data_IF_548914865841
#
_entry.id   IF_548914865841
#
_cell.length_a   1.000
_cell.length_b   1.000
_cell.length_c   1.000
_cell.angle_alpha   90.00
_cell.angle_beta   90.00
_cell.angle_gamma   90.00
#
_symmetry.space_group_name_H-M   'P 1'
#
loop_
_entity.id
_entity.type
_entity.pdbx_description
1 polymer ?
#
# COMPACT_ATOMS: atom_id res chain seq x y z
N UNK A 1 1.02 15.99 7.57
CA UNK A 1 2.43 15.28 6.54
C UNK A 1 3.74 16.57 6.67
N UNK A 2 3.45 17.63 6.71
CA UNK A 2 4.13 19.20 6.65
C UNK A 2 5.13 19.16 7.30
N UNK A 3 4.77 18.45 8.83
CA UNK A 3 5.62 18.24 9.94
C UNK A 3 7.28 17.48 9.36
N UNK A 4 6.73 16.53 8.70
CA UNK A 4 7.82 15.32 8.87
C UNK A 4 8.16 15.36 7.35
N UNK A 5 7.38 15.93 6.21
CA UNK A 5 8.36 16.43 5.18
C UNK A 5 9.47 17.68 5.65
N UNK A 6 9.02 18.90 6.47
CA UNK A 6 10.24 19.62 7.19
C UNK A 6 11.53 18.88 7.46
N UNK A 7 11.10 17.92 8.59
CA UNK A 7 12.26 17.49 8.97
C UNK A 7 12.71 16.27 8.29
N UNK A 8 12.39 15.08 7.60
CA UNK A 8 13.02 14.65 6.46
C UNK A 8 14.12 15.01 5.21
N UNK A 9 13.03 15.93 5.05
CA UNK A 9 13.61 16.62 3.21
C UNK A 9 14.59 18.32 3.90
N UNK A 10 14.14 18.53 4.98
CA UNK A 10 14.61 19.84 4.83
C UNK A 10 15.44 20.36 6.08
N UNK A 11 15.49 19.74 7.21
CA UNK A 11 16.33 19.67 8.33
C UNK A 11 17.95 19.26 8.63
N UNK A 12 18.04 18.48 7.24
CA UNK A 12 19.24 18.49 6.76
C UNK A 12 19.40 18.49 5.81
N UNK A 13 20.58 19.11 5.25
CA UNK A 13 20.81 19.48 3.73
C UNK A 13 21.35 17.87 3.11
N UNK A 14 21.49 17.52 2.09
CA UNK A 14 22.01 16.79 1.21
C UNK A 14 23.56 15.75 1.55
N UNK A 15 24.29 17.52 1.77
CA UNK A 15 25.86 17.41 1.55
C UNK A 15 26.07 18.10 3.31
N UNK A 16 25.30 17.26 4.26
CA UNK A 16 25.37 18.12 5.66
C UNK A 16 26.49 16.94 6.28
N UNK A 17 26.65 15.66 6.12
CA UNK A 17 27.17 15.16 6.94
C UNK A 17 28.54 14.57 5.51
N UNK A 18 29.47 15.00 6.49
CA UNK A 18 30.67 14.70 5.89
C UNK A 18 31.57 13.73 6.23
N UNK A 19 31.44 13.40 7.51
CA UNK A 19 32.70 12.21 7.89
C UNK A 19 34.06 12.58 7.78
N UNK A 20 34.74 13.40 7.89
CA UNK A 20 35.91 13.74 7.60
C UNK A 20 36.49 13.66 8.84
N UNK A 21 37.77 12.44 9.38
CA UNK A 21 38.52 12.31 10.02
C UNK A 21 40.14 13.38 10.35
N UNK A 22 40.02 14.12 8.89
CA UNK A 22 41.27 15.11 9.06
C UNK A 22 40.79 16.33 9.43
N UNK A 23 39.46 16.81 9.03
CA UNK A 23 39.00 18.30 9.36
C UNK A 23 38.57 17.98 10.98
N UNK A 24 38.46 16.66 11.59
CA UNK A 24 37.20 16.19 12.47
C UNK A 24 35.72 17.07 12.07
N UNK A 25 35.41 16.83 11.70
CA UNK A 25 34.15 17.26 11.28
C UNK A 25 33.07 16.25 10.53
N UNK A 26 32.09 15.65 11.27
CA UNK A 26 30.98 14.83 10.96
C UNK A 26 30.45 15.10 10.42
N UNK A 27 29.17 16.31 10.70
CA UNK A 27 28.42 16.93 9.95
C UNK A 27 28.63 18.37 10.34
N UNK A 28 28.43 19.28 8.58
CA UNK A 28 28.89 20.40 8.69
C UNK A 28 27.39 21.16 9.92
N UNK A 29 27.60 22.20 10.49
CA UNK A 29 26.95 22.53 11.26
C UNK A 29 25.56 23.86 10.59
N UNK A 30 26.60 24.57 9.55
CA UNK A 30 26.10 25.01 8.63
C UNK A 30 24.64 24.62 8.09
N UNK A 31 24.95 23.19 7.86
CA UNK A 31 23.53 22.20 6.53
C UNK A 31 22.81 21.51 7.65
N UNK A 32 22.58 22.10 8.69
CA UNK A 32 21.85 21.77 9.52
C UNK A 32 20.56 23.02 9.80
N UNK A 33 19.40 22.65 10.13
CA UNK A 33 18.77 23.44 10.46
C UNK A 33 17.18 22.95 11.62
N UNK A 34 16.78 23.86 12.16
CA UNK A 34 15.35 23.93 12.77
C UNK A 34 14.26 23.97 11.46
N UNK A 35 13.57 23.57 11.67
CA UNK A 35 12.17 23.60 10.72
C UNK A 35 11.19 24.46 10.71
N UNK A 36 11.04 25.05 12.34
CA UNK A 36 10.33 26.24 12.75
C UNK A 36 9.12 25.74 12.63
N UNK A 37 7.88 24.84 12.15
CA UNK A 37 7.14 24.25 12.38
C UNK A 37 6.03 25.32 13.29
N UNK A 38 4.76 25.62 12.96
CA UNK A 38 4.03 26.58 13.42
C UNK A 38 2.44 25.79 12.97
N UNK A 39 1.31 25.60 13.53
CA UNK A 39 0.60 25.14 12.60
C UNK A 39 -0.67 24.61 14.11
N UNK A 40 -1.99 24.45 13.17
CA UNK A 40 -2.83 24.44 14.45
C UNK A 40 -2.88 23.13 15.21
N UNK A 41 -2.85 21.54 14.77
CA UNK A 41 -2.39 20.75 15.50
C UNK A 41 -1.44 20.60 16.13
N UNK A 42 0.03 20.70 15.60
CA UNK A 42 1.29 20.96 15.67
C UNK A 42 1.86 22.46 16.35
N UNK A 43 1.31 22.86 17.41
CA UNK A 43 1.53 24.42 17.25
C UNK A 43 3.18 25.03 17.62
N UNK A 44 4.22 24.06 17.95
CA UNK A 44 5.15 24.41 17.62
C UNK A 44 6.32 23.15 17.36
N UNK A 45 7.14 22.93 16.41
CA UNK A 45 7.80 21.51 16.24
C UNK A 45 9.25 22.67 15.70
N UNK A 46 10.52 22.89 16.90
CA UNK A 46 11.31 23.85 16.34
C UNK A 46 12.15 22.70 15.32
N UNK A 47 12.49 21.40 15.38
CA UNK A 47 13.24 20.51 15.27
C UNK A 47 14.86 21.25 15.50
N UNK A 48 15.66 20.88 15.17
CA UNK A 48 16.53 20.08 14.04
C UNK A 48 15.80 18.39 13.87
N UNK A 49 15.83 17.90 13.03
CA UNK A 49 15.59 16.36 12.86
C UNK A 49 16.84 15.42 13.81
N UNK A 50 16.18 14.89 14.53
CA UNK A 50 17.94 13.86 15.58
C UNK A 50 18.42 12.99 14.59
N UNK A 51 17.99 12.95 13.10
CA UNK A 51 18.41 11.60 12.70
C UNK A 51 18.97 12.38 11.16
N UNK A 52 20.30 12.01 10.86
CA UNK A 52 20.92 12.23 9.49
C UNK A 52 20.09 11.87 7.95
N UNK A 53 20.43 12.38 7.49
CA UNK A 53 19.34 12.00 6.33
C UNK A 53 19.57 10.17 5.83
N UNK A 54 18.66 9.55 5.86
CA UNK A 54 18.26 8.35 5.50
C UNK A 54 18.84 7.87 3.63
N UNK A 55 18.60 6.84 3.21
CA UNK A 55 19.05 6.93 2.03
C UNK A 55 17.50 7.03 0.67
N UNK A 56 16.91 7.09 1.64
CA UNK A 56 14.96 7.84 0.98
C UNK A 56 14.47 8.82 1.55
N UNK A 57 15.20 9.17 2.98
CA UNK A 57 14.56 10.56 3.45
C UNK A 57 13.31 10.27 4.06
N UNK A 58 12.34 10.24 3.09
CA UNK A 58 10.58 10.34 3.26
C UNK A 58 10.62 9.11 2.92
N UNK A 59 10.15 7.85 3.64
CA UNK A 59 9.52 6.51 3.70
C UNK A 59 8.53 6.83 2.11
N UNK A 60 8.86 5.32 1.47
CA UNK A 60 7.41 5.30 0.56
C UNK A 60 5.98 5.31 1.23
N UNK A 61 5.24 6.59 0.94
CA UNK A 61 4.04 6.66 1.43
C UNK A 61 2.60 5.97 0.72
N UNK A 62 2.54 4.71 1.72
CA UNK A 62 1.22 4.11 1.43
C UNK A 62 0.18 4.52 2.17
N UNK A 63 -1.21 4.36 1.38
CA UNK A 63 -2.24 5.41 2.28
C UNK A 63 -3.75 3.89 1.83
N UNK A 64 -4.68 4.15 2.46
CA UNK A 64 -5.69 2.79 2.21
C UNK A 64 -7.43 3.56 2.52
N UNK A 65 -7.16 5.39 2.39
CA UNK A 65 -8.38 5.71 2.40
C UNK A 65 -9.38 5.87 1.32
N UNK A 66 -10.45 5.40 1.31
CA UNK A 66 -11.48 5.64 0.46
C UNK A 66 -12.55 5.95 0.27
N UNK A 67 -12.38 6.91 1.29
CA UNK A 67 -13.62 8.20 1.48
C UNK A 67 -13.41 9.45 0.81
N UNK A 68 -14.26 10.38 -0.07
CA UNK A 68 -13.72 11.48 -0.43
C UNK A 68 -12.44 12.24 0.03
N UNK A 69 -12.31 12.62 1.87
CA UNK A 69 -10.98 13.37 1.97
C UNK A 69 -9.90 12.43 1.87
N UNK A 70 -10.21 11.28 2.27
CA UNK A 70 -8.93 10.18 1.83
C UNK A 70 -8.31 10.44 0.92
N UNK A 71 -9.48 10.51 -0.41
CA UNK A 71 -8.82 10.09 -1.93
C UNK A 71 -7.63 11.37 -2.20
N UNK A 72 -8.66 12.98 -1.68
CA UNK A 72 -8.40 13.97 -1.77
C UNK A 72 -6.75 14.10 -1.07
N UNK A 73 -6.65 13.39 0.18
CA UNK A 73 -5.31 12.94 1.01
C UNK A 73 -4.26 12.40 -0.03
N UNK A 74 -4.53 11.07 -0.23
CA UNK A 74 -3.90 9.99 -1.01
C UNK A 74 -3.41 10.57 -2.32
N UNK A 75 -4.15 11.71 -3.12
CA UNK A 75 -4.02 12.51 -4.47
C UNK A 75 -2.85 13.19 -3.93
N UNK A 76 -2.63 14.27 -2.89
CA UNK A 76 -1.71 14.74 -2.36
C UNK A 76 -0.56 14.09 -2.08
N UNK A 77 -0.48 12.68 -1.48
CA UNK A 77 0.76 12.58 -0.58
C UNK A 77 1.10 10.95 -0.75
N UNK A 78 0.18 10.13 -1.64
CA UNK A 78 0.50 8.62 -1.64
C UNK A 78 1.30 8.80 -2.51
N UNK A 79 2.33 7.70 -2.23
CA UNK A 79 2.60 7.02 -3.45
C UNK A 79 1.65 5.87 -4.24
N UNK A 80 1.65 5.37 -2.56
CA UNK A 80 1.05 4.10 -3.57
C UNK A 80 -0.44 3.81 -2.51
N UNK A 81 -1.29 3.41 -3.73
CA UNK A 81 -2.62 3.01 -2.48
C UNK A 81 -2.96 1.76 -2.79
N UNK A 82 -3.73 1.11 -1.44
CA UNK A 82 -4.47 0.28 -1.21
C UNK A 82 -5.83 0.05 -1.25
N UNK A 83 -6.67 -0.39 -2.39
CA UNK A 83 -7.61 -0.52 -2.09
C UNK A 83 -8.57 -2.12 -1.98
N UNK A 84 -9.52 -2.04 -1.20
CA UNK A 84 -10.45 -3.22 -1.12
C UNK A 84 -11.57 -2.74 -2.38
N UNK A 85 -11.67 -3.83 -3.18
CA UNK A 85 -12.83 -4.04 -3.92
C UNK A 85 -13.01 -5.18 -4.47
N UNK A 86 -14.25 -6.18 -4.57
CA UNK A 86 -14.79 -7.13 -5.15
C UNK A 86 -14.93 -7.73 -6.33
N UNK A 87 -14.80 -6.78 -7.52
CA UNK A 87 -14.79 -7.04 -8.76
C UNK A 87 -14.06 -6.16 -9.48
N UNK A 88 -12.93 -6.53 -10.54
CA UNK A 88 -12.35 -5.04 -11.59
C UNK A 88 -12.90 -3.94 -12.10
N UNK A 89 -13.98 -4.31 -12.33
CA UNK A 89 -15.19 -3.00 -12.58
C UNK A 89 -15.18 -2.03 -11.26
N UNK A 90 -15.25 -2.69 -10.32
CA UNK A 90 -15.55 -1.87 -8.69
C UNK A 90 -14.02 -0.98 -8.86
N UNK A 91 -12.93 -1.38 -9.04
CA UNK A 91 -11.58 -1.29 -9.07
C UNK A 91 -10.99 -0.08 -9.89
N UNK A 92 -11.57 -0.48 -11.02
CA UNK A 92 -11.65 0.93 -11.80
C UNK A 92 -11.98 1.67 -11.82
N UNK A 93 -13.07 2.24 -11.06
CA UNK A 93 -13.62 3.53 -10.48
C UNK A 93 -12.77 4.01 -9.55
N UNK A 94 -12.11 3.34 -8.82
CA UNK A 94 -10.95 4.16 -7.39
C UNK A 94 -10.33 3.99 -8.08
N UNK A 95 -9.00 3.59 -8.70
CA UNK A 95 -8.08 4.22 -9.72
C UNK A 95 -8.61 5.26 -10.73
N UNK A 96 -9.85 5.17 -11.36
CA UNK A 96 -9.87 6.52 -12.39
C UNK A 96 -9.64 7.53 -11.31
N UNK A 97 -10.55 7.74 -10.09
CA UNK A 97 -10.53 8.51 -9.20
C UNK A 97 -9.53 9.02 -8.78
N UNK A 98 -8.72 7.75 -8.07
CA UNK A 98 -7.56 8.32 -7.63
C UNK A 98 -6.53 8.93 -8.69
N UNK A 99 -6.32 8.55 -10.00
CA UNK A 99 -5.33 9.33 -11.17
C UNK A 99 -5.99 10.76 -11.31
N UNK A 100 -7.11 10.79 -11.39
CA UNK A 100 -7.97 12.21 -11.72
C UNK A 100 -7.80 12.93 -10.62
N UNK A 101 -7.48 12.79 -9.17
CA UNK A 101 -7.44 13.51 -8.49
C UNK A 101 -5.81 13.96 -8.40
N UNK A 102 -5.03 12.87 -8.52
CA UNK A 102 -3.34 13.19 -8.68
C UNK A 102 -3.24 14.57 -9.80
N UNK A 103 -4.07 14.14 -10.75
CA UNK A 103 -3.80 15.08 -12.20
C UNK A 103 -4.31 16.42 -11.73
N UNK A 104 -5.30 16.33 -10.81
CA UNK A 104 -6.13 17.82 -10.67
C UNK A 104 -4.86 19.05 -9.78
N UNK A 105 -4.37 17.83 -9.12
CA UNK A 105 -2.88 18.60 -8.36
C UNK A 105 -1.80 18.89 -9.04
N UNK A 106 -1.34 18.42 -9.93
CA UNK A 106 -0.51 18.64 -11.12
C UNK A 106 0.53 17.29 -10.50
N UNK A 107 -0.23 16.20 -10.35
CA UNK A 107 0.72 15.45 -10.09
C UNK A 107 1.01 14.34 -11.44
N UNK A 108 1.73 13.30 -12.41
CA UNK A 108 1.49 12.88 -13.13
C UNK A 108 0.32 11.61 -12.18
N UNK A 109 -0.24 10.86 -12.64
CA UNK A 109 -1.31 10.24 -12.55
C UNK A 109 -0.82 8.66 -12.55
N UNK A 110 0.34 8.84 -13.19
CA UNK A 110 0.89 6.83 -13.08
C UNK A 110 2.14 6.95 -12.28
N UNK A 111 2.32 8.28 -11.57
CA UNK A 111 3.54 8.36 -10.13
C UNK A 111 2.88 7.45 -8.64
N UNK A 112 1.09 7.32 -8.92
CA UNK A 112 0.07 7.03 -8.15
C UNK A 112 0.06 5.37 -8.57
N UNK A 113 0.73 4.63 -7.75
CA UNK A 113 0.40 3.01 -7.63
C UNK A 113 -0.70 2.74 -7.01
N UNK A 114 -1.27 1.46 -7.88
CA UNK A 114 -2.91 1.24 -6.89
C UNK A 114 -2.70 -0.51 -6.68
N UNK A 115 -2.81 -0.58 -5.74
CA UNK A 115 -2.69 -2.25 -5.30
C UNK A 115 -4.51 -2.89 -4.89
N UNK A 116 -4.80 -3.44 -5.18
CA UNK A 116 -5.66 -4.29 -4.89
C UNK A 116 -5.64 -5.54 -3.90
N UNK A 117 -6.75 -5.39 -2.92
CA UNK A 117 -6.43 -6.56 -1.97
C UNK A 117 -7.27 -7.78 -2.81
N UNK A 118 -6.60 -8.92 -2.82
CA UNK A 118 -6.59 -10.46 -3.01
C UNK A 118 -6.67 -11.21 -2.27
N UNK A 119 -6.87 -12.32 -2.10
CA UNK A 119 -6.62 -13.93 -1.65
C UNK A 119 -6.76 -14.99 -2.22
N UNK A 120 -5.18 -15.66 -2.87
CA UNK A 120 -5.21 -16.33 -3.41
C UNK A 120 -5.20 -17.93 -2.70
N UNK A 121 -6.22 -18.87 -3.52
CA UNK A 121 -5.76 -20.70 -3.05
C UNK A 121 -5.22 -21.30 -4.13
N UNK A 122 -4.15 -21.42 -4.30
CA UNK A 122 -3.25 -22.02 -5.54
C UNK A 122 -3.29 -23.42 -5.31
N UNK A 123 -3.68 -24.30 -6.64
CA UNK A 123 -3.39 -25.69 -6.38
C UNK A 123 -2.17 -25.90 -7.30
N UNK A 124 -1.28 -27.17 -7.36
CA UNK A 124 -1.17 -27.25 -8.83
C UNK A 124 -1.59 -27.63 -9.99
N UNK A 125 -2.81 -28.05 -10.03
CA UNK A 125 -4.50 -28.10 -10.24
C UNK A 125 -5.39 -27.34 -10.14
N UNK A 126 -6.48 -26.99 -11.19
CA UNK A 126 -7.58 -26.28 -10.20
C UNK A 126 -8.19 -27.35 -9.36
N UNK A 127 -8.68 -28.17 -9.77
CA UNK A 127 -9.17 -29.48 -8.77
C UNK A 127 -8.26 -29.55 -7.10
N UNK A 128 -7.61 -29.29 -7.50
CA UNK A 128 -6.42 -29.00 -6.23
C UNK A 128 -6.97 -28.35 -5.18
N UNK A 129 -6.79 -26.91 -6.20
CA UNK A 129 -7.38 -25.65 -5.52
C UNK A 129 -8.44 -25.38 -4.50
N UNK A 130 -9.58 -25.90 -5.72
CA UNK A 130 -10.77 -25.83 -5.16
C UNK A 130 -10.47 -27.07 -3.86
N UNK A 131 -10.22 -28.30 -3.69
CA UNK A 131 -10.13 -29.10 -2.62
C UNK A 131 -9.43 -28.09 -1.39
N UNK A 132 -8.64 -26.98 -1.66
CA UNK A 132 -7.63 -26.35 -1.13
C UNK A 132 -8.78 -25.41 -0.37
N UNK A 133 -9.87 -24.65 -1.20
CA UNK A 133 -10.78 -23.88 -1.00
C UNK A 133 -11.78 -24.58 0.28
N UNK A 134 -12.60 -25.98 -0.52
CA UNK A 134 -13.44 -26.30 0.40
C UNK A 134 -13.18 -26.60 1.91
N UNK A 135 -11.31 -27.08 1.88
CA UNK A 135 -10.73 -27.64 3.10
C UNK A 135 -11.19 -26.34 4.30
N UNK A 136 -10.13 -25.26 3.71
CA UNK A 136 -10.08 -23.76 4.47
C UNK A 136 -11.45 -22.87 4.68
N UNK A 137 -12.77 -22.90 3.97
CA UNK A 137 -13.68 -22.52 3.85
C UNK A 137 -14.65 -23.31 5.29
N UNK A 138 -14.02 -24.84 5.39
CA UNK A 138 -14.84 -24.99 6.45
C UNK A 138 -14.33 -25.21 7.32
N UNK A 139 -13.17 -24.12 7.79
CA UNK A 139 -12.31 -23.99 8.93
C UNK A 139 -12.49 -23.02 9.34
N UNK A 140 -13.44 -22.21 8.75
CA UNK A 140 -13.83 -20.58 8.30
C UNK A 140 -14.94 -20.17 9.59
N UNK A 141 -14.49 -19.60 10.64
CA UNK A 141 -15.79 -18.90 11.99
C UNK A 141 -16.01 -17.92 11.41
N UNK A 142 -17.58 -18.48 11.51
CA UNK A 142 -18.91 -17.66 11.25
C UNK A 142 -18.60 -16.08 11.74
N UNK A 143 -18.63 -16.40 13.41
CA UNK A 143 -18.70 -15.71 14.95
C UNK A 143 -17.49 -14.65 14.48
N UNK A 144 -16.15 -15.49 14.23
CA UNK A 144 -15.23 -14.33 13.50
C UNK A 144 -15.44 -13.32 12.75
N UNK A 145 -15.52 -14.26 11.81
CA UNK A 145 -15.86 -13.04 10.32
C UNK A 145 -17.08 -12.08 10.33
N UNK A 146 -18.05 -11.83 11.30
CA UNK A 146 -19.41 -11.20 12.22
C UNK A 146 -18.89 -9.81 12.73
N UNK A 147 -17.56 -10.44 13.46
CA UNK A 147 -16.83 -9.40 14.57
C UNK A 147 -15.71 -8.66 13.46
N UNK A 148 -15.27 -9.58 12.67
CA UNK A 148 -14.36 -8.57 11.59
C UNK A 148 -15.71 -7.12 10.67
N UNK A 149 -16.85 -8.13 10.38
CA UNK A 149 -17.50 -7.18 9.38
C UNK A 149 -18.04 -5.92 10.21
N UNK A 150 -18.52 -6.16 11.56
CA UNK A 150 -18.92 -4.88 12.23
C UNK A 150 -17.06 -4.44 12.93
N UNK A 151 -16.32 -4.76 12.71
CA UNK A 151 -15.24 -3.94 13.40
C UNK A 151 -15.26 -2.65 11.82
N UNK A 152 -15.22 -3.42 10.46
CA UNK A 152 -14.87 -2.67 9.45
C UNK A 152 -15.93 -1.98 8.92
N UNK A 153 -17.05 -1.64 9.33
CA UNK A 153 -18.69 -1.75 8.93
C UNK A 153 -19.16 -0.39 9.86
N UNK A 154 -18.78 -0.96 11.38
CA UNK A 154 -19.50 0.00 12.57
C UNK A 154 -21.02 -0.65 12.34
N UNK A 155 -21.15 -1.95 11.62
CA UNK A 155 -22.52 -2.42 12.01
C UNK A 155 -22.51 -3.48 12.66
N UNK A 156 -23.50 -3.43 13.74
CA UNK A 156 -24.11 -5.09 15.04
C UNK A 156 -24.72 -5.79 13.98
N UNK A 157 -24.43 -6.79 13.78
CA UNK A 157 -25.52 -7.91 12.95
C UNK A 157 -25.88 -8.91 14.37
N UNK A 158 -25.60 -8.84 15.46
CA UNK A 158 -26.01 -9.44 16.81
C UNK A 158 -27.31 -9.53 17.52
N UNK A 159 -27.58 -8.79 16.80
CA UNK A 159 -29.07 -8.46 17.30
C UNK A 159 -30.44 -8.93 16.70
N UNK A 160 -30.03 -9.36 15.08
CA UNK A 160 -30.92 -9.84 14.01
C UNK A 160 -30.76 -11.23 14.24
N UNK A 161 -32.01 -12.33 13.77
CA UNK A 161 -31.95 -13.50 13.75
C UNK A 161 -31.22 -14.08 12.81
N UNK A 162 -31.27 -15.23 13.21
CA UNK A 162 -30.71 -16.21 12.03
C UNK A 162 -31.03 -16.24 10.96
N UNK A 163 -32.54 -16.78 10.79
CA UNK A 163 -33.23 -16.46 9.24
C UNK A 163 -33.98 -15.07 9.04
N UNK A 164 -33.45 -14.13 9.68
CA UNK A 164 -34.01 -12.94 9.16
C UNK A 164 -33.20 -12.38 7.61
N UNK A 165 -34.01 -12.06 6.70
CA UNK A 165 -33.19 -11.01 5.93
C UNK A 165 -32.95 -9.20 5.85
N UNK A 166 -31.72 -9.70 6.26
CA UNK A 166 -30.99 -8.27 6.15
C UNK A 166 -31.21 -7.12 5.23
N UNK A 167 -31.64 -7.30 3.72
CA UNK A 167 -31.59 -6.24 3.19
C UNK A 167 -33.79 -5.87 3.27
N UNK A 168 -34.37 -6.29 3.95
CA UNK A 168 -35.62 -5.75 4.67
C UNK A 168 -35.69 -5.48 6.19
N UNK A 169 -34.67 -5.19 6.96
CA UNK A 169 -34.50 -4.18 7.95
C UNK A 169 -34.63 -2.88 8.66
N UNK A 170 -35.00 -2.66 9.02
CA UNK A 170 -35.46 -1.43 9.88
C UNK A 170 -34.24 0.00 9.47
N UNK A 171 -32.68 -0.76 9.60
CA UNK A 171 -31.18 -0.08 9.69
C UNK A 171 -31.40 0.22 8.19
N UNK A 172 -31.34 1.28 7.69
CA UNK A 172 -30.96 1.66 6.16
C UNK A 172 -29.13 1.96 5.86
N UNK A 173 -28.53 1.76 6.92
CA UNK A 173 -26.84 1.27 6.74
C UNK A 173 -27.15 -0.28 6.73
N UNK A 174 -27.61 -0.84 7.53
CA UNK A 174 -27.24 -2.55 7.14
C UNK A 174 -28.20 -2.84 5.40
N UNK A 175 -29.06 -2.09 5.38
CA UNK A 175 -29.82 -2.49 3.82
C UNK A 175 -28.77 -2.04 3.04
N UNK A 176 -27.85 -0.92 2.76
CA UNK A 176 -27.27 0.01 1.97
C UNK A 176 -25.69 -1.29 1.72
N UNK A 177 -25.14 -1.48 2.77
CA UNK A 177 -24.30 -2.59 2.96
C UNK A 177 -24.28 -3.67 2.47
N UNK A 178 -25.56 -4.09 3.26
CA UNK A 178 -25.69 -5.89 2.41
C UNK A 178 -25.98 -5.53 0.87
N UNK A 179 -26.83 -4.33 0.49
CA UNK A 179 -27.24 -4.29 -1.33
C UNK A 179 -26.08 -4.51 -1.73
N UNK A 180 -24.94 -3.92 -1.15
CA UNK A 180 -23.84 -3.92 -1.97
C UNK A 180 -22.97 -5.30 -1.78
N UNK A 181 -22.68 -6.28 -0.82
CA UNK A 181 -22.60 -7.44 -1.07
C UNK A 181 -23.44 -8.26 -2.03
N UNK A 182 -24.75 -8.42 -2.29
CA UNK A 182 -25.67 -8.91 -3.08
C UNK A 182 -25.33 -8.57 -4.11
N UNK A 183 -25.15 -7.39 -4.72
CA UNK A 183 -25.08 -6.83 -6.28
C UNK A 183 -23.98 -7.49 -6.64
N UNK A 184 -22.86 -8.13 -5.65
CA UNK A 184 -21.90 -8.92 -6.16
C UNK A 184 -21.73 -10.68 -5.79
N UNK A 185 -22.51 -11.37 -5.46
CA UNK A 185 -23.08 -12.49 -5.32
C UNK A 185 -24.44 -12.69 -5.74
N UNK A 186 -24.95 -12.02 -6.94
CA UNK A 186 -26.69 -12.35 -7.20
C UNK A 186 -27.06 -13.83 -7.17
N UNK A 187 -26.25 -15.28 -7.16
CA UNK A 187 -27.39 -16.55 -6.90
C UNK A 187 -27.76 -16.32 -5.48
N UNK A 188 -27.08 -15.53 -4.13
CA UNK A 188 -27.57 -15.86 -3.22
C UNK A 188 -29.13 -15.14 -3.29
N UNK A 189 -29.99 -15.81 -2.54
CA UNK A 189 -31.02 -15.67 -2.64
C UNK A 189 -31.66 -14.94 -1.96
N UNK A 190 -31.37 -15.28 -0.50
CA UNK A 190 -31.53 -14.56 0.83
C UNK A 190 -30.44 -14.15 1.32
N UNK A 191 -29.92 -13.39 2.56
CA UNK A 191 -29.61 -12.42 2.82
C UNK A 191 -29.17 -12.52 4.47
N UNK A 192 -29.30 -13.58 4.93
CA UNK A 192 -28.80 -13.58 6.79
C UNK A 192 -27.21 -13.52 7.52
N UNK A 193 -27.52 -13.49 8.48
CA UNK A 193 -26.19 -13.10 9.40
C UNK A 193 -25.16 -14.22 8.25
N UNK A 194 -25.80 -15.68 8.62
CA UNK A 194 -24.79 -16.52 8.54
C UNK A 194 -23.94 -16.40 6.45
N UNK A 195 -25.21 -15.80 6.16
CA UNK A 195 -24.68 -15.36 4.55
C UNK A 195 -23.56 -13.94 4.50
N UNK A 196 -23.49 -13.18 4.86
CA UNK A 196 -22.52 -12.52 5.38
C UNK A 196 -21.41 -13.01 5.86
N UNK A 197 -21.19 -13.96 6.68
CA UNK A 197 -20.26 -13.96 7.06
C UNK A 197 -19.78 -15.12 6.37
N UNK A 198 -19.97 -16.25 5.67
CA UNK A 198 -19.62 -17.06 4.23
C UNK A 198 -18.99 -16.13 3.32
N UNK A 199 -19.65 -14.92 3.39
CA UNK A 199 -19.02 -14.42 2.17
C UNK A 199 -17.51 -13.82 2.41
N UNK A 200 -17.36 -13.40 3.78
CA UNK A 200 -16.16 -12.93 5.17
C UNK A 200 -14.88 -13.91 4.86
N UNK A 201 -15.79 -15.05 5.33
CA UNK A 201 -14.86 -16.06 6.18
C UNK A 201 -13.29 -16.15 5.19
N UNK A 202 -13.50 -15.87 4.05
CA UNK A 202 -12.13 -16.11 2.95
C UNK A 202 -12.25 -14.98 2.28
N UNK A 203 -11.21 -14.25 2.53
CA UNK A 203 -10.87 -13.26 2.08
C UNK A 203 -11.06 -11.71 2.18
N UNK A 204 -12.00 -11.32 3.48
CA UNK A 204 -12.60 -10.85 4.29
C UNK A 204 -13.44 -9.54 3.05
N UNK A 205 -13.03 -8.55 2.71
CA UNK A 205 -13.48 -6.97 2.23
C UNK A 205 -12.93 -7.34 0.61
N UNK A 206 -11.93 -8.35 0.51
CA UNK A 206 -11.32 -8.74 -1.01
C UNK A 206 -12.33 -10.03 -1.21
N UNK A 207 -11.92 -9.53 -3.11
CA UNK A 207 -12.15 -10.98 -3.55
C UNK A 207 -10.82 -12.14 -3.57
N UNK A 208 -11.77 -13.52 -3.46
CA UNK A 208 -10.82 -14.06 -3.60
C UNK A 208 -10.64 -15.24 -4.94
N UNK A 209 -9.33 -15.88 -4.82
CA UNK A 209 -8.96 -16.34 -6.65
C UNK A 209 -8.49 -17.72 -6.56
N UNK A 210 -9.42 -18.78 -7.06
CA UNK A 210 -8.67 -20.28 -6.74
C UNK A 210 -8.61 -20.97 -8.11
N UNK A 211 -7.61 -21.54 -8.32
CA UNK A 211 -6.85 -22.69 -9.59
C UNK A 211 -5.57 -22.57 -9.36
N UNK A 212 -5.37 -23.19 -10.62
CA UNK A 212 -3.60 -23.82 -10.35
C UNK A 212 -3.17 -22.14 -10.85
N UNK A 213 -1.66 -22.24 -10.85
CA UNK A 213 -1.18 -21.19 -11.16
C UNK A 213 -1.70 -20.23 -12.40
N UNK A 214 -1.78 -21.51 -13.58
CA UNK A 214 -2.11 -20.99 -14.85
C UNK A 214 -3.72 -19.78 -14.65
N UNK A 215 -3.91 -20.28 -13.97
CA UNK A 215 -5.87 -19.67 -13.98
C UNK A 215 -5.62 -18.66 -13.34
N UNK A 216 -5.01 -18.82 -11.63
CA UNK A 216 -4.48 -17.68 -10.90
C UNK A 216 -3.99 -16.26 -11.79
N UNK A 217 -3.12 -16.53 -12.72
CA UNK A 217 -2.56 -15.93 -13.51
C UNK A 217 -3.13 -15.25 -14.09
N UNK A 218 -3.84 -15.76 -15.20
CA UNK A 218 -5.02 -15.38 -16.01
C UNK A 218 -6.28 -14.62 -15.26
N UNK A 219 -6.09 -15.04 -13.97
CA UNK A 219 -7.50 -13.73 -13.62
C UNK A 219 -6.49 -12.70 -12.97
N UNK A 220 -5.67 -12.48 -12.61
CA UNK A 220 -4.48 -11.53 -12.01
C UNK A 220 -4.53 -10.79 -13.40
N UNK A 221 -4.08 -10.99 -14.90
CA UNK A 221 -4.16 -10.36 -15.54
C UNK A 221 -5.21 -9.41 -15.92
N UNK A 222 -6.67 -10.18 -15.69
CA UNK A 222 -8.10 -9.83 -15.84
C UNK A 222 -7.79 -8.66 -15.37
N UNK A 223 -7.76 -8.92 -13.96
CA UNK A 223 -7.98 -7.48 -12.68
C UNK A 223 -7.22 -6.65 -13.44
N UNK A 224 -6.24 -6.73 -13.80
CA UNK A 224 -5.07 -5.32 -14.31
C UNK A 224 -5.30 -4.55 -15.26
N UNK A 225 -6.11 -5.74 -16.63
CA UNK A 225 -6.58 -4.98 -17.72
C UNK A 225 -8.02 -4.32 -17.41
N UNK A 226 -8.46 -5.05 -17.06
CA UNK A 226 -10.01 -4.59 -16.35
C UNK A 226 -9.94 -3.31 -15.59
N UNK A 227 -9.36 -3.20 -14.40
CA UNK A 227 -9.15 -2.22 -13.34
C UNK A 227 -7.99 -1.39 -13.51
N UNK A 228 -7.27 -1.24 -14.07
CA UNK A 228 -5.84 -0.55 -14.26
C UNK A 228 -4.69 -0.45 -13.26
N UNK A 229 -5.33 -1.44 -12.19
CA UNK A 229 -4.12 -1.55 -11.04
C UNK A 229 -2.92 -2.12 -11.02
N UNK A 230 -1.82 -1.54 -10.40
CA UNK A 230 -0.21 -1.68 -10.90
C UNK A 230 0.00 -2.85 -9.95
N UNK A 231 -1.12 -3.73 -9.50
CA UNK A 231 -0.80 -4.85 -8.40
C UNK A 231 -1.25 -5.29 -7.65
N UNK A 232 -0.83 -6.08 -6.54
CA UNK A 232 -2.10 -6.76 -5.45
C UNK A 232 -0.99 -6.84 -4.15
N UNK A 233 -2.17 -6.56 -3.30
CA UNK A 233 -1.58 -7.17 -1.85
C UNK A 233 -2.31 -7.96 -1.57
N UNK A 234 -1.63 -8.90 -1.27
CA UNK A 234 -1.98 -10.57 -1.13
C UNK A 234 -2.15 -10.91 0.20
N UNK A 235 -3.44 -11.08 0.58
CA UNK A 235 -3.80 -11.81 2.28
C UNK A 235 -3.52 -13.27 1.71
N UNK A 236 -3.57 -13.65 2.76
CA UNK A 236 -3.43 -14.85 2.98
C UNK A 236 -4.73 -16.09 4.02
N UNK A 237 -4.80 -16.91 3.32
CA UNK A 237 -5.82 -17.85 3.97
C UNK A 237 -5.16 -18.35 5.13
N UNK A 238 -4.19 -19.53 4.63
CA UNK A 238 -3.19 -19.84 5.94
C UNK A 238 -1.42 -19.39 5.81
N UNK A 239 -0.77 -19.16 7.18
CA UNK A 239 0.32 -18.69 6.99
C UNK A 239 1.18 -19.50 7.64
N UNK A 240 2.27 -20.14 7.19
CA UNK A 240 2.97 -19.64 5.88
C UNK A 240 2.59 -20.06 4.03
N UNK A 241 1.67 -21.00 4.65
CA UNK A 241 1.54 -21.86 3.16
C UNK A 241 0.71 -20.84 2.26
N UNK A 242 -0.46 -20.10 2.41
CA UNK A 242 -0.75 -19.36 1.01
C UNK A 242 1.07 -18.38 0.45
N UNK A 243 1.82 -17.77 0.74
CA UNK A 243 2.96 -17.42 0.50
C UNK A 243 3.99 -18.66 -0.01
N UNK A 244 3.78 -19.60 0.58
CA UNK A 244 4.66 -20.63 -0.16
C UNK A 244 4.06 -20.95 -1.08
N UNK A 245 2.47 -21.37 -1.55
CA UNK A 245 1.90 -21.91 -3.11
C UNK A 245 2.02 -20.58 -3.79
N UNK A 246 2.34 -18.96 -3.49
CA UNK A 246 2.65 -18.02 -4.06
C UNK A 246 3.51 -17.94 -4.76
N UNK A 247 4.70 -18.28 -3.67
CA UNK A 247 6.55 -18.46 -4.26
C UNK A 247 6.55 -19.52 -5.29
N UNK A 248 6.08 -20.61 -4.96
CA UNK A 248 6.71 -21.78 -5.72
C UNK A 248 5.63 -22.38 -6.58
N UNK A 249 4.63 -22.06 -6.83
CA UNK A 249 3.61 -21.96 -7.99
C UNK A 249 2.96 -20.90 -8.95
N UNK A 250 3.06 -19.42 -8.48
CA UNK A 250 2.66 -18.65 -8.89
C UNK A 250 3.42 -17.46 -9.70
N UNK A 251 4.67 -17.30 -8.89
CA UNK A 251 5.81 -15.98 -8.79
C UNK A 251 6.72 -17.38 -10.56
N UNK A 252 6.86 -18.27 -10.42
CA UNK A 252 7.31 -18.78 -11.49
C UNK A 252 6.66 -18.77 -12.96
N UNK A 253 5.19 -18.80 -12.88
CA UNK A 253 4.03 -18.76 -13.91
C UNK A 253 4.37 -17.35 -14.43
N UNK A 254 4.09 -16.43 -13.74
CA UNK A 254 3.99 -15.07 -13.69
C UNK A 254 5.42 -14.53 -13.95
N UNK A 255 6.70 -15.09 -14.19
CA UNK A 255 8.43 -14.85 -14.26
C UNK A 255 7.99 -15.10 -16.16
N UNK A 256 7.50 -16.81 -16.09
CA UNK A 256 7.50 -17.15 -17.62
C UNK A 256 6.91 -15.74 -18.87
N UNK A 257 5.62 -15.07 -18.11
CA UNK A 257 4.92 -14.33 -18.55
C UNK A 257 5.38 -13.05 -18.79
N UNK A 258 6.81 -12.96 -17.94
CA UNK A 258 6.90 -11.30 -17.97
C UNK A 258 6.20 -10.39 -17.10
N UNK A 259 5.54 -10.63 -15.98
CA UNK A 259 5.09 -9.63 -14.88
C UNK A 259 5.67 -9.81 -13.65
N UNK A 260 6.97 -11.01 -13.09
CA UNK A 260 7.26 -10.98 -12.26
C UNK A 260 8.64 -10.68 -12.46
N UNK A 261 9.97 -9.78 -11.83
CA UNK A 261 11.14 -10.33 -12.59
C UNK A 261 12.26 -11.44 -11.89
N UNK A 262 12.84 -11.92 -13.18
CA UNK A 262 13.91 -13.09 -12.14
C UNK A 262 14.87 -12.81 -11.09
N UNK A 263 15.48 -11.46 -10.95
CA UNK A 263 15.91 -11.31 -10.12
C UNK A 263 16.15 -9.12 -9.62
N UNK A 264 16.10 -8.96 -8.50
CA UNK A 264 16.33 -7.67 -7.79
C UNK A 264 17.48 -6.90 -8.70
N UNK A 265 16.83 -5.77 -9.29
CA UNK A 265 17.80 -4.44 -9.66
C UNK A 265 18.87 -4.65 -9.04
N UNK A 266 20.06 -4.37 -9.57
CA UNK A 266 21.29 -3.88 -8.89
C UNK A 266 20.61 -1.80 -8.52
N UNK A 267 21.28 -2.16 -7.54
CA UNK A 267 21.45 -0.44 -6.52
C UNK A 267 21.91 0.37 -7.79
N UNK A 268 20.99 1.19 -8.22
CA UNK A 268 21.53 2.79 -8.51
C UNK A 268 22.86 3.48 -7.96
N UNK A 269 24.34 3.45 -8.46
CA UNK A 269 25.39 4.21 -8.27
C UNK A 269 25.12 5.16 -6.82
N UNK A 270 25.19 4.77 -5.90
CA UNK A 270 25.02 5.46 -4.23
C UNK A 270 25.52 7.35 -4.69
N UNK A 271 24.84 8.52 -4.23
CA UNK A 271 25.13 9.68 -4.25
C UNK A 271 26.39 9.92 -3.71
N UNK A 272 27.75 10.96 -4.09
CA UNK A 272 28.49 10.74 -3.70
C UNK A 272 28.65 11.76 -2.31
N UNK A 273 28.15 10.74 -1.65
CA UNK A 273 28.07 10.72 -0.26
C UNK A 273 28.50 10.05 0.74
N UNK A 274 29.45 10.25 1.29
CA UNK A 274 30.67 9.40 2.39
C UNK A 274 29.70 7.63 2.90
N UNK A 275 28.51 8.26 3.28
CA UNK A 275 28.26 7.11 3.90
C UNK A 275 27.91 5.73 2.48
N UNK A 276 28.19 5.73 0.79
CA UNK A 276 27.64 5.11 0.12
C UNK A 276 29.06 4.40 -0.60
N UNK A 277 30.35 4.65 -0.12
CA UNK A 277 31.40 4.08 -1.21
C UNK A 277 31.82 3.22 -0.07
N UNK A 278 31.16 1.91 -0.81
CA UNK A 278 31.70 0.50 -0.48
C UNK A 278 31.59 0.16 0.88
N UNK A 279 30.85 0.94 1.53
CA UNK A 279 30.24 -0.05 3.20
C UNK A 279 29.59 -1.04 3.30
N UNK A 280 30.10 -1.77 4.28
CA UNK A 280 29.26 -3.00 4.32
C UNK A 280 27.74 -2.10 5.16
N UNK A 281 26.30 -2.82 4.40
CA UNK A 281 25.04 -2.19 5.17
C UNK A 281 25.08 -1.87 6.43
N UNK A 282 23.67 -1.88 6.66
CA UNK A 282 23.63 -1.52 8.05
C UNK A 282 23.83 -2.86 9.10
N UNK A 283 23.97 -3.75 8.81
CA UNK A 283 24.51 -5.13 9.42
C UNK A 283 25.90 -5.69 9.11
N UNK A 284 26.78 -6.44 9.83
CA UNK A 284 27.60 -7.51 9.30
C UNK A 284 27.65 -7.99 8.22
N UNK A 285 28.56 -7.45 7.00
CA UNK A 285 28.33 -8.28 5.65
C UNK A 285 26.76 -7.86 4.99
N UNK A 286 26.26 -7.16 5.34
CA UNK A 286 25.24 -7.00 4.29
C UNK A 286 25.51 -5.88 3.27
N UNK A 287 25.25 -6.29 1.79
CA UNK A 287 25.17 -5.16 0.88
C UNK A 287 24.00 -4.00 0.77
N UNK A 288 24.03 -2.84 0.28
CA UNK A 288 23.00 -1.97 0.52
C UNK A 288 22.68 -2.42 -0.93
N UNK A 289 21.09 -2.79 -1.09
CA UNK A 289 20.16 -3.19 -2.60
C UNK A 289 19.71 -1.93 -2.97
N UNK A 290 18.99 -1.97 -3.61
CA UNK A 290 18.12 -0.99 -4.01
C UNK A 290 17.44 -0.66 -2.98
N UNK A 291 16.43 0.63 -2.86
CA UNK A 291 15.55 1.36 -2.22
C UNK A 291 14.04 1.07 -2.80
N UNK A 292 13.12 0.68 -1.59
CA UNK A 292 11.47 0.23 -2.12
C UNK A 292 11.07 1.26 -3.04
N UNK A 293 11.60 2.84 -3.17
CA UNK A 293 10.98 3.57 -4.05
C UNK A 293 12.06 3.31 -5.38
N UNK A 294 13.10 2.91 -5.55
CA UNK A 294 13.66 2.83 -6.50
C UNK A 294 13.19 1.78 -7.40
N UNK A 295 12.97 0.61 -6.79
CA UNK A 295 12.01 -0.36 -7.41
C UNK A 295 10.91 -0.03 -7.98
N UNK A 296 9.57 1.23 -7.06
CA UNK A 296 8.65 1.37 -7.55
C UNK A 296 8.94 2.61 -9.23
N UNK A 297 9.71 3.61 -8.72
CA UNK A 297 9.90 4.61 -9.84
C UNK A 297 11.41 4.56 -9.95
N UNK A 298 12.45 3.88 -10.22
CA UNK A 298 13.87 4.67 -10.69
C UNK A 298 14.56 5.72 -9.71
N UNK A 299 13.62 6.05 -8.96
CA UNK A 299 14.51 7.08 -7.77
C UNK A 299 14.61 6.70 -6.19
N UNK A 300 15.28 7.37 -5.93
CA UNK A 300 15.34 6.86 -4.10
C UNK A 300 14.45 8.23 -3.42
N UNK A 301 14.36 9.76 -3.84
CA UNK A 301 14.17 10.68 -3.83
C UNK A 301 12.69 10.85 -4.23
N UNK A 302 11.69 11.60 -2.97
CA UNK A 302 10.11 11.98 -3.89
C UNK A 302 10.80 12.51 -5.06
N UNK A 303 10.24 11.94 -5.97
CA UNK A 303 9.46 13.02 -7.42
C UNK A 303 9.69 14.13 -7.25
N UNK A 304 10.19 15.44 -8.20
CA UNK A 304 9.85 16.60 -8.19
C UNK A 304 8.33 16.60 -8.54
N UNK A 305 7.35 16.28 -9.03
CA UNK A 305 6.02 16.91 -9.01
C UNK A 305 5.13 16.32 -7.40
N UNK A 306 5.80 15.16 -6.35
CA UNK A 306 5.14 14.97 -4.84
C UNK A 306 5.35 16.17 -4.73
N UNK A 307 4.21 16.83 -3.49
CA UNK A 307 4.41 17.48 -2.46
C UNK A 307 5.62 17.52 -1.28
N UNK A 308 5.75 16.74 -1.03
CA UNK A 308 6.80 16.90 -0.37
C UNK A 308 8.17 16.91 -0.45
N UNK A 309 8.39 16.86 -2.20
CA UNK A 309 9.89 17.46 -2.99
C UNK A 309 9.84 19.03 -2.61
N UNK A 310 9.16 20.14 -2.37
CA UNK A 310 9.05 21.13 -1.60
C UNK A 310 10.54 21.64 -0.72
N UNK A 311 9.72 20.87 -0.34
CA UNK A 311 11.05 20.86 1.18
C UNK A 311 12.27 19.94 0.95
N UNK A 312 12.79 19.63 0.11
CA UNK A 312 13.91 19.48 -0.38
C UNK A 312 15.93 20.20 -0.44
N UNK A 313 16.01 20.47 0.66
CA UNK A 313 17.30 20.78 0.70
C UNK A 313 18.34 20.06 -0.23
N UNK A 314 18.44 20.52 -1.11
CA UNK A 314 19.67 19.82 -1.97
C UNK A 314 21.11 20.43 -1.55
N UNK A 315 21.82 19.45 -1.96
CA UNK A 315 23.79 19.79 -1.73
C UNK A 315 24.05 21.27 -2.55
N UNK A 316 24.60 22.08 -2.07
CA UNK A 316 25.31 23.25 -2.64
C UNK A 316 24.56 24.48 -2.88
N UNK A 317 22.91 23.72 -2.33
CA UNK A 317 21.68 25.24 -2.70
C UNK A 317 21.46 25.36 -0.97
N UNK A 318 20.65 26.81 -1.02
CA UNK A 318 20.36 27.44 -0.08
C UNK A 318 19.08 26.49 0.36
N UNK A 319 18.66 26.69 2.04
CA UNK A 319 18.07 26.20 2.08
C UNK A 319 16.38 26.50 2.08
N UNK A 320 15.49 25.77 1.51
CA UNK A 320 14.13 25.77 1.15
C UNK A 320 13.33 26.98 1.70
N UNK A 321 12.62 27.88 1.62
CA UNK A 321 12.03 28.27 2.09
C UNK A 321 10.62 27.46 2.50
N UNK A 322 10.48 27.00 4.21
CA UNK A 322 9.49 26.65 4.73
C UNK A 322 7.93 27.17 4.61
N UNK A 323 6.80 27.05 3.96
CA UNK A 323 5.30 27.29 4.15
C UNK A 323 5.50 27.58 5.76
N UNK A 324 4.89 29.14 6.10
CA UNK A 324 4.24 29.13 7.25
C UNK A 324 2.90 28.79 7.48
N UNK A 325 2.17 27.77 8.05
CA UNK A 325 1.12 27.39 7.62
C UNK A 325 -0.16 28.40 8.96
#
# INVERSE_FOLDING_TARGET
MDVVYKLWESSWADDAVVLDPKSRVYTRPERVREVNHQGTYYPSVPGPHICEPSLQRTPVIFQAGSSGPGMAFAAKHAEVIFIAAHKPELAKKRVDQARAGAKEIGRDPDSLKVLALLCPIIGRTDEEAQQKFQDYYSHGSAEGALALFGGWTGMDLAPYGEDEELRQTESNAIKSAIESFASQAPSVGKWTKLQVADQLKIGGLGPYLVGSASSVADQLEHWVKESGVDGFNFAYTITPGTFNDLVDLLVPELQKRGHVWGDYQQPLPAPQDPLSTGTPGFGEGETIGITARERLYGTRRLRDDHYGSRYTWKAGQDPPKLPLE
#
